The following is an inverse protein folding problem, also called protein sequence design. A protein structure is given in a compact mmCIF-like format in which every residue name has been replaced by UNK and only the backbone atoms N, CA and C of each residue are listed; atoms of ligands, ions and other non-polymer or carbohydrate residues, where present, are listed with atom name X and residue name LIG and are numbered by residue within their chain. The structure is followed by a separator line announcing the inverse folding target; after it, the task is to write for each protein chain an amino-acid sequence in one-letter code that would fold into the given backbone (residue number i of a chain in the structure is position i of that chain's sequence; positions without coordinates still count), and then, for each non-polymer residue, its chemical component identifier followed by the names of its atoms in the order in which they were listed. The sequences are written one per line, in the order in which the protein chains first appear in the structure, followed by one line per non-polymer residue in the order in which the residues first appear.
data_IF_250710810432
#
_entry.id   IF_250710810432
#
_cell.length_a   1.000
_cell.length_b   1.000
_cell.length_c   1.000
_cell.angle_alpha   90.00
_cell.angle_beta   90.00
_cell.angle_gamma   90.00
#
_symmetry.space_group_name_H-M   'P 1'
#
loop_
_entity.id
_entity.type
_entity.pdbx_description
1 polymer ?
#
# COMPACT_ATOMS: atom_id res chain seq x y z
N UNK A 1 13.66 -11.75 15.35
CA UNK A 1 12.42 -12.56 14.85
C UNK A 1 12.69 -12.33 13.24
N UNK A 2 12.96 -13.54 12.57
CA UNK A 2 13.30 -13.81 11.23
C UNK A 2 12.34 -13.73 10.67
N UNK A 3 12.13 -12.48 9.32
CA UNK A 3 10.75 -13.17 8.42
C UNK A 3 10.95 -13.76 7.45
N UNK A 4 9.95 -14.72 7.06
CA UNK A 4 9.84 -15.85 6.19
C UNK A 4 9.96 -14.96 4.94
N UNK A 5 10.23 -15.73 3.66
CA UNK A 5 9.58 -15.57 2.49
C UNK A 5 8.18 -15.41 2.63
N UNK A 6 7.69 -16.77 2.48
CA UNK A 6 5.82 -17.03 2.66
C UNK A 6 5.10 -15.80 4.00
N UNK A 7 4.33 -15.44 3.50
CA UNK A 7 3.36 -14.32 4.26
C UNK A 7 2.83 -15.32 5.42
N UNK A 8 2.75 -14.98 6.57
CA UNK A 8 1.71 -15.73 7.71
C UNK A 8 0.29 -16.07 7.49
N UNK A 9 -0.26 -17.25 7.57
CA UNK A 9 -1.61 -17.40 7.17
C UNK A 9 -2.70 -16.32 8.34
N UNK A 10 -2.11 -15.66 9.27
CA UNK A 10 -2.75 -14.64 10.43
C UNK A 10 -2.76 -13.73 9.53
N UNK A 11 -1.76 -12.86 9.21
CA UNK A 11 -1.72 -11.96 8.19
C UNK A 11 -2.59 -11.81 6.82
N UNK A 12 -2.69 -12.95 5.95
CA UNK A 12 -3.32 -13.40 5.04
C UNK A 12 -4.92 -13.29 5.19
N UNK A 13 -5.49 -14.38 6.30
CA UNK A 13 -6.93 -13.47 6.92
C UNK A 13 -7.06 -12.43 7.33
N UNK A 14 -5.93 -11.67 7.64
CA UNK A 14 -6.29 -10.20 8.11
C UNK A 14 -6.82 -9.37 7.19
N UNK A 15 -5.85 -9.44 5.89
CA UNK A 15 -6.16 -8.90 4.58
C UNK A 15 -7.13 -9.04 3.78
N UNK A 16 -7.88 -10.63 4.25
CA UNK A 16 -8.77 -10.81 3.29
C UNK A 16 -9.81 -10.16 3.74
N UNK A 17 -10.14 -10.28 4.89
CA UNK A 17 -11.53 -9.73 5.92
C UNK A 17 -10.76 -8.03 5.47
N UNK A 18 -10.12 -7.24 5.81
CA UNK A 18 -10.21 -5.72 5.83
C UNK A 18 -9.84 -5.04 4.40
N UNK A 19 -9.35 -6.03 3.42
CA UNK A 19 -9.07 -5.50 1.94
C UNK A 19 -10.01 -4.50 1.44
N UNK A 20 -11.23 -5.15 1.98
CA UNK A 20 -12.73 -3.91 0.81
C UNK A 20 -12.25 -3.03 1.87
N UNK A 21 -12.41 -2.72 2.78
CA UNK A 21 -12.58 -1.60 3.86
C UNK A 21 -11.31 -0.16 3.28
N UNK A 22 -9.90 -1.09 3.38
CA UNK A 22 -8.75 -0.32 3.03
C UNK A 22 -8.93 0.40 1.57
N UNK A 23 -9.26 -0.69 0.56
CA UNK A 23 -9.35 -0.17 -0.45
C UNK A 23 -10.79 0.85 -0.68
N UNK A 24 -11.93 0.88 0.21
CA UNK A 24 -12.51 2.01 -0.19
C UNK A 24 -12.05 3.18 0.51
N UNK A 25 -11.22 3.37 1.71
CA UNK A 25 -10.55 4.30 2.00
C UNK A 25 -9.69 5.03 1.24
N UNK A 26 -8.75 3.98 0.73
CA UNK A 26 -7.52 4.46 -0.11
C UNK A 26 -8.51 5.20 -1.65
N UNK A 27 -9.43 5.03 -1.83
CA UNK A 27 -10.64 5.80 -3.02
C UNK A 27 -10.74 6.78 -2.74
N UNK A 28 -11.02 6.99 -1.31
CA UNK A 28 -11.69 8.14 -0.83
C UNK A 28 -10.70 9.45 -0.72
N UNK A 29 -9.33 9.09 -0.42
CA UNK A 29 -8.76 9.40 -0.46
C UNK A 29 -7.56 10.21 -1.66
N UNK A 30 -7.11 8.97 -2.69
CA UNK A 30 -6.71 8.93 -3.67
C UNK A 30 -7.49 8.69 -5.37
N UNK A 31 -7.13 9.41 -5.97
CA UNK A 31 -7.31 9.15 -7.33
C UNK A 31 -7.18 7.73 -8.13
N UNK A 32 -8.54 7.38 -9.05
CA UNK A 32 -8.32 6.40 -9.84
C UNK A 32 -6.90 5.39 -10.25
N UNK A 33 -5.91 6.17 -10.92
CA UNK A 33 -4.70 5.31 -11.61
C UNK A 33 -3.58 5.08 -10.60
N UNK A 34 -3.49 6.18 -9.28
CA UNK A 34 -2.38 5.48 -8.28
C UNK A 34 -3.34 5.05 -6.88
N UNK A 35 -4.66 4.51 -6.79
CA UNK A 35 -5.18 3.92 -5.73
C UNK A 35 -4.15 2.40 -5.55
N UNK A 36 -4.02 1.58 -6.43
CA UNK A 36 -3.58 0.69 -6.38
C UNK A 36 -1.90 0.57 -5.66
N UNK A 37 -1.28 1.59 -6.49
CA UNK A 37 -0.27 1.86 -6.05
C UNK A 37 -0.03 2.05 -4.30
N UNK A 38 -1.06 2.75 -4.10
CA UNK A 38 -1.06 3.56 -2.26
C UNK A 38 -1.57 2.49 -1.58
N UNK A 39 -2.45 1.83 -2.42
CA UNK A 39 -2.95 0.45 -1.35
C UNK A 39 -1.94 -0.86 -1.26
N UNK A 40 -0.76 -0.87 -2.21
CA UNK A 40 0.04 -1.99 -1.90
C UNK A 40 1.40 -1.15 -0.70
N UNK A 41 1.57 -0.25 -1.10
CA UNK A 41 2.19 1.13 -0.06
C UNK A 41 1.75 0.55 1.22
N UNK A 42 0.68 0.87 1.41
CA UNK A 42 -0.01 0.74 2.99
C UNK A 42 0.31 -0.65 3.11
N UNK A 43 -0.21 -1.91 2.40
CA UNK A 43 0.11 -3.29 2.96
C UNK A 43 1.33 -3.52 3.26
N UNK A 44 2.09 -3.00 2.30
CA UNK A 44 3.57 -3.38 2.66
C UNK A 44 4.04 -2.75 3.69
N UNK A 45 3.70 -1.57 4.33
CA UNK A 45 3.90 -1.14 5.18
C UNK A 45 3.36 -1.81 6.43
N UNK A 46 2.01 -2.29 6.47
CA UNK A 46 1.80 -3.29 7.66
C UNK A 46 2.26 -4.62 7.60
N UNK A 47 2.40 -5.24 6.75
CA UNK A 47 3.44 -6.46 6.87
C UNK A 47 4.67 -6.01 7.45
N UNK A 48 5.90 -4.99 7.28
CA UNK A 48 6.49 -4.91 7.71
C UNK A 48 7.33 -4.80 9.65
N UNK A 49 5.64 -4.32 9.84
CA UNK A 49 4.70 -4.27 11.48
C UNK A 49 4.01 -5.36 11.73
N UNK A 50 3.69 -6.59 11.10
CA UNK A 50 2.99 -7.33 11.20
C UNK A 50 3.13 -8.38 12.78
N UNK A 51 4.49 -8.61 12.77
CA UNK A 51 5.07 -9.30 14.16
C UNK A 51 4.80 -8.64 15.51
N UNK A 52 5.18 -7.03 15.11
CA UNK A 52 4.81 -6.14 16.34
C UNK A 52 3.37 -6.41 16.72
N UNK A 53 2.48 -6.34 15.82
CA UNK A 53 0.99 -6.01 15.79
C UNK A 53 0.58 -7.30 16.36
N UNK A 54 0.60 -8.08 15.79
CA UNK A 54 0.68 -9.44 16.53
C UNK A 54 0.85 -9.70 17.72
N UNK A 55 1.88 -9.33 18.32
CA UNK A 55 2.13 -9.32 19.82
C UNK A 55 1.16 -8.19 20.38
N UNK A 56 1.31 -7.66 19.87
CA UNK A 56 0.03 -6.14 20.60
C UNK A 56 -0.95 -7.05 20.85
N UNK A 57 -1.77 -7.65 19.84
CA UNK A 57 -3.23 -8.37 19.61
C UNK A 57 -3.19 -9.42 20.85
N UNK A 58 -2.42 -10.37 20.71
CA UNK A 58 -2.03 -11.21 22.30
C UNK A 58 -2.11 -10.13 23.49
N UNK A 59 -1.98 -9.33 23.34
CA UNK A 59 -2.09 -8.62 24.81
C UNK A 59 -3.29 -7.73 25.04
N UNK A 60 -3.78 -8.24 24.67
CA UNK A 60 -5.35 -7.53 24.20
C UNK A 60 -5.26 -6.33 23.66
N UNK A 61 -4.85 -6.41 22.94
CA UNK A 61 -4.76 -4.46 21.86
C UNK A 61 -5.24 -4.77 20.28
N UNK A 62 -6.05 -5.27 19.95
CA UNK A 62 -6.80 -6.15 18.58
C UNK A 62 -6.72 -4.27 17.86
N UNK A 63 -7.40 -3.25 19.11
CA UNK A 63 -7.76 -1.98 18.14
C UNK A 63 -6.35 -1.34 17.50
N UNK A 64 -5.14 -1.68 18.18
CA UNK A 64 -3.90 -0.79 17.53
C UNK A 64 -3.47 -0.90 16.04
N UNK A 65 -4.07 -2.56 15.45
CA UNK A 65 -3.87 -3.00 14.17
C UNK A 65 -4.90 -2.24 13.45
N UNK A 66 -5.96 -2.12 13.90
CA UNK A 66 -6.98 -1.12 13.46
C UNK A 66 -6.34 0.68 12.78
N UNK A 67 -6.50 0.79 14.03
CA UNK A 67 -5.03 2.19 14.19
C UNK A 67 -3.95 2.65 13.58
N UNK A 68 -3.38 1.75 13.34
CA UNK A 68 -2.06 1.14 12.32
C UNK A 68 -2.20 1.41 11.19
N UNK A 69 -3.10 0.58 10.21
CA UNK A 69 -3.58 0.36 9.04
C UNK A 69 -4.20 2.28 8.59
N UNK A 70 -4.97 2.55 9.41
CA UNK A 70 -5.33 4.02 9.58
C UNK A 70 -4.78 5.04 9.38
N UNK A 71 -3.82 4.98 9.98
CA UNK A 71 -2.30 5.85 10.43
C UNK A 71 -1.66 5.35 8.94
N UNK A 72 -1.37 4.33 8.54
CA UNK A 72 -0.80 4.17 7.44
C UNK A 72 -1.51 4.57 5.85
N UNK A 73 -2.71 4.67 5.75
CA UNK A 73 -3.94 5.07 5.09
C UNK A 73 -3.28 6.78 4.70
N UNK A 74 -3.24 7.20 5.64
CA UNK A 74 -3.21 8.43 6.10
C UNK A 74 -2.08 9.06 5.32
N UNK A 75 -1.17 8.88 5.83
CA UNK A 75 0.14 8.86 6.27
C UNK A 75 0.62 8.73 4.81
N UNK A 76 0.20 7.88 3.63
CA UNK A 76 1.02 7.41 2.56
C UNK A 76 -0.06 8.34 1.65
N UNK A 77 -1.32 8.60 1.88
CA UNK A 77 -2.28 9.49 0.97
C UNK A 77 -1.27 10.91 1.20
N UNK A 78 -1.04 11.24 2.22
CA UNK A 78 -0.46 12.24 2.41
C UNK A 78 0.96 12.55 1.71
N UNK A 79 2.18 11.51 1.86
CA UNK A 79 2.83 11.33 0.94
C UNK A 79 2.91 11.29 -0.63
N UNK A 80 2.07 11.10 -0.93
CA UNK A 80 1.52 10.65 -2.27
C UNK A 80 0.86 12.41 -2.82
N UNK A 81 0.22 12.93 -1.83
CA UNK A 81 0.13 14.25 -2.11
C UNK A 81 1.35 14.89 -2.36
N UNK A 82 2.32 14.51 -1.78
CA UNK A 82 3.54 15.40 -1.64
C UNK A 82 4.54 15.02 -2.81
N UNK A 83 4.15 14.16 -3.13
CA UNK A 83 4.86 13.63 -4.06
C UNK A 83 4.08 14.33 -5.63
N UNK A 84 3.19 14.17 -5.79
CA UNK A 84 2.13 14.67 -6.68
C UNK A 84 2.99 16.45 -7.46
N UNK A 85 4.23 16.33 -8.02
CA UNK A 85 4.15 17.62 -8.82
C UNK A 85 2.91 17.62 -9.52
N UNK A 86 1.81 18.86 -8.96
CA UNK A 86 1.18 19.36 -9.82
C UNK A 86 1.69 20.48 -10.91
N UNK A 87 1.35 19.89 -12.28
CA UNK A 87 1.47 21.08 -13.00
C UNK A 87 0.29 22.12 -12.83
N UNK A 88 1.03 22.92 -12.12
CA UNK A 88 0.06 24.35 -11.95
C UNK A 88 -0.52 24.35 -13.49
N UNK A 89 -1.50 23.88 -14.08
CA UNK A 89 -2.28 24.59 -15.18
C UNK A 89 -2.39 25.82 -15.01
N UNK A 90 -2.15 27.11 -14.95
CA UNK A 90 -2.61 28.22 -14.97
C UNK A 90 -4.13 28.57 -15.83
N UNK A 91 -4.69 28.01 -15.52
CA UNK A 91 -6.27 28.54 -16.17
C UNK A 91 -6.32 29.69 -16.56
N UNK A 92 -6.12 30.57 -17.11
CA UNK A 92 -6.65 32.05 -17.36
C UNK A 92 -7.94 31.89 -17.65
N UNK A 93 -9.01 31.67 -16.56
CA UNK A 93 -10.55 31.96 -16.78
C UNK A 93 -11.04 33.13 -17.42
N UNK A 94 -10.88 33.27 -18.97
CA UNK A 94 -11.59 34.10 -19.76
C UNK A 94 -12.86 33.57 -19.55
N UNK A 95 -14.28 34.96 -19.21
CA UNK A 95 -15.41 34.27 -18.75
C UNK A 95 -15.81 33.97 -20.04
N UNK A 96 -16.53 32.86 -20.43
CA UNK A 96 -17.45 32.54 -21.09
C UNK A 96 -18.79 33.04 -21.34
N UNK A 97 -19.49 33.99 -22.25
CA UNK A 97 -20.85 34.22 -22.52
C UNK A 97 -21.76 33.06 -22.47
N UNK A 98 -23.28 33.33 -21.91
CA UNK A 98 -23.94 31.93 -21.49
C UNK A 98 -24.25 31.25 -22.27
N UNK A 99 -25.17 30.08 -21.85
CA UNK A 99 -24.77 28.96 -23.08
C UNK A 99 -25.92 28.43 -23.90
N UNK A 100 -26.00 28.10 -24.96
CA UNK A 100 -26.93 26.84 -25.82
C UNK A 100 -27.29 25.54 -24.70
N UNK A 101 -28.28 24.88 -24.42
CA UNK A 101 -28.83 24.05 -23.74
C UNK A 101 -28.38 22.79 -24.49
N UNK A 102 -28.54 21.50 -24.20
CA UNK A 102 -28.11 20.20 -24.73
C UNK A 102 -28.84 19.33 -25.22
N UNK A 103 -28.10 18.19 -26.34
CA UNK A 103 -28.13 17.47 -27.06
C UNK A 103 -27.73 15.97 -26.41
N UNK A 104 -28.55 15.00 -26.70
CA UNK A 104 -28.39 13.42 -25.63
C UNK A 104 -27.34 12.59 -25.49
N UNK A 105 -27.48 11.54 -24.76
CA UNK A 105 -26.38 10.62 -24.61
C UNK A 105 -26.24 9.34 -25.36
N UNK A 106 -25.67 9.41 -26.50
CA UNK A 106 -25.46 8.23 -27.52
C UNK A 106 -24.09 7.62 -27.45
N UNK A 107 -23.52 6.94 -26.77
CA UNK A 107 -22.47 6.66 -26.59
C UNK A 107 -22.15 4.63 -26.21
N UNK A 108 -21.97 3.68 -26.84
CA UNK A 108 -21.71 2.28 -26.43
C UNK A 108 -21.08 1.90 -24.99
N UNK A 109 -21.64 1.60 -23.81
CA UNK A 109 -20.77 1.24 -23.15
C UNK A 109 -20.46 -0.20 -23.23
N UNK A 110 -18.95 -0.54 -23.66
CA UNK A 110 -18.45 -1.42 -23.27
C UNK A 110 -18.53 -2.87 -22.67
N UNK A 111 -19.39 -3.96 -23.28
CA UNK A 111 -19.80 -5.36 -22.57
C UNK A 111 -18.80 -5.77 -21.71
N UNK A 112 -17.64 -5.36 -21.79
CA UNK A 112 -16.88 -5.75 -21.03
C UNK A 112 -16.81 -5.50 -19.65
N UNK A 113 -17.14 -4.54 -19.45
CA UNK A 113 -17.31 -4.24 -18.11
C UNK A 113 -18.30 -4.69 -16.90
N UNK A 114 -19.28 -4.97 -18.25
CA UNK A 114 -21.11 -6.53 -17.39
C UNK A 114 -20.39 -7.41 -17.10
N UNK A 115 -19.26 -7.89 -17.37
CA UNK A 115 -19.06 -9.38 -17.07
C UNK A 115 -17.92 -10.07 -16.18
N UNK A 116 -17.54 -8.83 -15.30
CA UNK A 116 -16.49 -8.83 -14.15
C UNK A 116 -17.46 -9.11 -12.70
N UNK A 117 -18.54 -9.11 -12.48
CA UNK A 117 -19.86 -9.32 -11.49
C UNK A 117 -20.17 -10.59 -11.18
N UNK A 118 -19.48 -11.77 -11.83
CA UNK A 118 -20.19 -13.00 -11.76
C UNK A 118 -19.53 -14.03 -11.66
N UNK A 119 -18.63 -13.90 -10.48
CA UNK A 119 -17.80 -14.95 -10.25
C UNK A 119 -17.92 -15.03 -8.81
N UNK A 120 -19.05 -15.81 -8.31
CA UNK A 120 -18.75 -16.02 -6.77
C UNK A 120 -18.86 -17.09 -6.36
N UNK A 121 -18.03 -17.21 -5.10
CA UNK A 121 -17.37 -17.52 -4.15
C UNK A 121 -17.18 -19.02 -3.94
N UNK A 122 -16.11 -20.09 -3.69
CA UNK A 122 -16.32 -20.89 -3.42
C UNK A 122 -14.72 -21.26 -2.43
N UNK A 123 -14.98 -20.90 -1.30
CA UNK A 123 -14.29 -20.96 0.48
C UNK A 123 -12.71 -21.36 -0.15
N UNK A 124 -11.99 -20.46 -0.46
CA UNK A 124 -10.72 -20.12 -0.53
C UNK A 124 -10.70 -18.44 0.12
N UNK A 125 -9.51 -18.15 0.71
CA UNK A 125 -9.21 -16.64 0.31
C UNK A 125 -9.28 -15.96 -1.08
N UNK A 126 -9.91 -15.23 -1.12
CA UNK A 126 -9.75 -15.10 -2.71
C UNK A 126 -8.23 -14.72 -3.20
N UNK A 127 -8.66 -14.99 -4.56
CA UNK A 127 -7.01 -15.30 -5.17
C UNK A 127 -6.50 -13.72 -4.85
N UNK A 128 -7.11 -12.54 -4.84
CA UNK A 128 -6.86 -11.34 -5.22
C UNK A 128 -5.90 -11.34 -3.80
N UNK A 129 -6.81 -11.59 -2.33
CA UNK A 129 -6.07 -10.80 -1.10
C UNK A 129 -4.89 -11.80 -0.68
N UNK A 130 -5.19 -13.09 -1.69
CA UNK A 130 -3.62 -13.71 -1.47
C UNK A 130 -2.54 -13.25 -2.05
N UNK A 131 -3.10 -12.81 -3.10
CA UNK A 131 -2.08 -12.39 -4.53
C UNK A 131 -1.07 -10.95 -4.03
N UNK A 132 -2.27 -9.96 -3.38
CA UNK A 132 -1.90 -8.95 -2.70
C UNK A 132 -0.70 -9.14 -1.40
N UNK A 133 -1.23 -9.95 -0.64
CA UNK A 133 -1.08 -10.39 0.57
C UNK A 133 0.31 -11.02 0.34
N UNK A 134 0.83 -11.83 -0.33
CA UNK A 134 2.13 -12.32 -0.87
C UNK A 134 3.04 -10.98 -1.57
N UNK A 135 2.75 -10.20 -2.43
CA UNK A 135 3.46 -9.13 -3.03
C UNK A 135 3.66 -8.25 -1.87
N UNK A 136 2.95 -7.75 -1.06
CA UNK A 136 3.38 -7.11 0.00
C UNK A 136 4.30 -7.37 0.81
N UNK A 137 4.02 -8.70 1.19
CA UNK A 137 4.70 -9.96 1.71
C UNK A 137 6.39 -9.59 1.47
N UNK A 138 6.38 -9.65 0.42
CA UNK A 138 7.61 -10.02 -0.34
C UNK A 138 8.25 -8.57 -0.40
N UNK A 139 7.96 -7.35 -0.73
CA UNK A 139 8.18 -6.39 -0.74
C UNK A 139 8.90 -5.74 0.53
N UNK A 140 8.48 -6.13 1.58
CA UNK A 140 8.80 -6.12 2.75
C UNK A 140 10.02 -7.12 3.55
N UNK A 141 9.89 -7.70 3.15
CA UNK A 141 11.14 -8.98 3.30
C UNK A 141 12.08 -8.64 2.07
N UNK A 142 12.23 -7.79 1.63
CA UNK A 142 13.39 -7.83 0.44
C UNK A 142 13.98 -6.19 1.13
N UNK A 143 12.68 -5.45 1.30
CA UNK A 143 13.18 -3.85 2.12
C UNK A 143 13.92 -3.89 3.01
N UNK A 144 13.68 -5.29 4.62
CA UNK A 144 14.34 -6.03 5.27
C UNK A 144 15.22 -6.54 5.47
N UNK A 145 15.69 -7.33 4.10
CA UNK A 145 17.07 -7.81 3.76
C UNK A 145 17.89 -7.17 3.19
N UNK A 146 17.97 -5.68 2.52
CA UNK A 146 18.51 -5.00 1.80
C UNK A 146 19.09 -4.12 3.29
N UNK A 147 17.96 -3.46 4.01
CA UNK A 147 18.30 -3.06 4.92
C UNK A 147 19.36 -3.99 5.90
N UNK A 148 19.51 -4.77 6.60
CA UNK A 148 20.19 -5.41 7.04
C UNK A 148 21.64 -5.86 6.26
N UNK A 149 21.61 -5.72 4.66
CA UNK A 149 22.52 -5.90 4.35
C UNK A 149 23.65 -4.55 4.53
N UNK A 150 22.75 -3.48 3.99
CA UNK A 150 23.22 -2.35 4.22
C UNK A 150 24.16 -2.01 5.62
N UNK A 151 23.37 -2.30 6.81
CA UNK A 151 23.70 -2.01 8.07
C UNK A 151 25.15 -3.26 8.41
N UNK A 152 25.27 -4.64 7.49
CA UNK A 152 26.33 -5.00 7.57
C UNK A 152 27.67 -4.39 7.18
N UNK A 153 27.38 -3.80 6.02
CA UNK A 153 28.29 -3.02 5.14
C UNK A 153 28.96 -2.31 5.82
N UNK A 154 28.27 -1.18 6.70
CA UNK A 154 27.91 -0.34 6.89
C UNK A 154 28.91 0.11 8.01
N UNK A 155 28.51 -1.42 9.05
CA UNK A 155 29.73 -1.86 10.23
C UNK A 155 30.87 -2.21 9.68
N UNK A 156 30.81 -3.00 8.83
CA UNK A 156 32.27 -3.78 8.32
C UNK A 156 33.38 -2.65 7.64
N UNK A 157 32.46 -1.52 7.25
CA UNK A 157 33.62 -0.29 6.40
C UNK A 157 33.76 0.63 7.97
N UNK A 158 32.94 0.82 8.74
CA UNK A 158 33.75 1.59 9.86
C UNK A 158 34.67 0.66 10.57
N UNK A 159 34.29 -0.83 10.86
CA UNK A 159 35.34 -1.94 11.36
C UNK A 159 36.77 -1.65 10.85
N UNK A 160 36.55 -1.80 9.25
CA UNK A 160 38.03 -1.18 8.53
C UNK A 160 38.65 -0.41 8.90
N UNK A 161 38.19 1.05 9.08
CA UNK A 161 38.60 2.12 9.43
C UNK A 161 38.76 2.38 11.01
N UNK A 162 38.31 1.93 11.52
CA UNK A 162 39.37 1.46 13.34
C UNK A 162 40.14 1.03 13.52
N UNK A 163 40.24 -0.46 12.10
CA UNK A 163 41.58 -0.36 12.23
C UNK A 163 42.46 -0.06 11.73
N UNK A 164 42.64 0.70 10.57
CA UNK A 164 43.37 1.74 9.81
C UNK A 164 43.60 2.36 10.84
N UNK A 165 42.93 3.27 11.71
CA UNK A 165 43.12 4.33 12.42
C UNK A 165 43.89 4.12 13.79
N UNK A 166 43.65 2.75 13.94
CA UNK A 166 44.32 1.66 14.96
C UNK A 166 46.02 1.62 14.58
N UNK A 167 46.33 1.27 13.56
CA UNK A 167 47.50 0.73 12.89
C UNK A 167 48.41 2.14 12.26
N UNK A 168 47.96 3.27 12.35
CA UNK A 168 48.88 4.32 11.99
C UNK A 168 49.04 5.50 13.37
#
# INVERSE_FOLDING_TARGET
MRMSAAPPDDFVAYVDRRLPQVRARVAGEVPAPDRDEVLTEVLTGLAGRWALLRVAARLGRPALTDRCVERLVVHRARLWRERQIYPVEVTVWDLPPAPPRPAGPTGPVSVALRRASVLDSTVRPPLAALAEASTAWWHAYEARRRAGRIVRVTLFVLFLLAIWTAAG
#
